data_IF_641876128602
#
_entry.id   IF_641876128602
#
_cell.length_a   1.000
_cell.length_b   1.000
_cell.length_c   1.000
_cell.angle_alpha   90.00
_cell.angle_beta   90.00
_cell.angle_gamma   90.00
#
_symmetry.space_group_name_H-M   'P 1'
#
loop_
_entity.id
_entity.type
_entity.pdbx_description
1 polymer ?
#
# COMPACT_ATOMS: atom_id res chain seq x y z
N UNK A 1 14.29 -23.39 -24.12
CA UNK A 1 14.21 -21.99 -23.63
C UNK A 1 13.26 -22.00 -22.32
N UNK A 2 13.91 -22.20 -20.93
CA UNK A 2 12.74 -22.16 -19.99
C UNK A 2 12.74 -20.32 -19.61
N UNK A 3 11.52 -20.14 -20.44
CA UNK A 3 11.06 -18.97 -19.94
C UNK A 3 9.97 -18.88 -19.02
N UNK A 4 10.80 -18.97 -17.73
CA UNK A 4 10.43 -19.11 -16.00
C UNK A 4 11.32 -17.71 -15.57
N UNK A 5 10.76 -16.59 -16.43
CA UNK A 5 10.56 -15.58 -15.33
C UNK A 5 9.49 -15.53 -14.34
N UNK A 6 9.23 -16.59 -13.30
CA UNK A 6 8.96 -16.66 -12.24
C UNK A 6 9.45 -15.21 -11.40
N UNK A 7 8.84 -14.09 -11.74
CA UNK A 7 9.38 -13.07 -10.64
C UNK A 7 9.44 -13.73 -9.20
N UNK A 8 10.39 -14.13 -8.30
CA UNK A 8 10.41 -14.79 -7.24
C UNK A 8 9.34 -13.82 -6.51
N UNK A 9 8.65 -14.66 -6.52
CA UNK A 9 7.38 -14.42 -5.68
C UNK A 9 7.14 -13.80 -4.17
N UNK A 10 7.86 -12.75 -4.25
CA UNK A 10 8.42 -11.85 -2.33
C UNK A 10 8.77 -13.40 -1.65
N UNK A 11 9.21 -14.56 -1.64
CA UNK A 11 9.81 -15.41 -1.15
C UNK A 11 9.47 -15.80 0.49
N UNK A 12 7.73 -15.63 0.01
CA UNK A 12 7.23 -15.89 1.05
C UNK A 12 6.67 -14.52 2.28
N UNK A 13 7.22 -13.30 1.51
CA UNK A 13 6.67 -12.05 2.06
C UNK A 13 5.35 -11.60 1.76
N UNK A 14 5.27 -10.94 2.45
CA UNK A 14 4.08 -10.38 2.04
C UNK A 14 4.11 -9.22 0.55
N UNK A 15 3.12 -9.66 -0.20
CA UNK A 15 3.52 -8.70 -1.70
C UNK A 15 2.24 -7.82 -1.90
N UNK A 16 2.62 -6.83 -2.33
CA UNK A 16 1.86 -5.59 -2.69
C UNK A 16 2.44 -4.64 -3.93
N UNK A 17 1.35 -4.14 -5.24
CA UNK A 17 1.58 -3.35 -5.81
C UNK A 17 1.35 -2.09 -5.77
N UNK A 18 1.84 -0.76 -5.70
CA UNK A 18 2.10 0.37 -5.43
C UNK A 18 0.48 1.26 -6.54
N UNK A 19 -0.67 1.41 -5.82
CA UNK A 19 -0.79 2.39 -6.62
C UNK A 19 -0.98 3.84 -6.78
N UNK A 20 -0.45 4.47 -5.30
CA UNK A 20 -0.03 5.96 -5.08
C UNK A 20 0.65 6.14 -4.27
N UNK A 21 1.16 7.36 -4.44
CA UNK A 21 2.21 7.83 -3.30
C UNK A 21 1.80 9.32 -3.33
N UNK A 22 1.52 9.61 -1.79
CA UNK A 22 1.38 11.20 -1.75
C UNK A 22 2.15 11.46 -0.30
N UNK A 23 2.38 12.83 -0.30
CA UNK A 23 3.20 13.10 0.73
C UNK A 23 2.03 12.84 2.13
N UNK A 24 3.18 12.43 3.16
CA UNK A 24 2.07 12.37 4.48
C UNK A 24 1.46 13.83 4.81
N UNK A 25 1.11 14.03 6.00
CA UNK A 25 0.70 14.53 6.98
C UNK A 25 1.79 15.40 7.39
N UNK A 26 1.42 16.88 7.14
CA UNK A 26 2.71 17.92 7.98
C UNK A 26 3.68 17.54 7.22
N UNK A 27 3.80 17.27 6.30
CA UNK A 27 5.49 16.93 5.43
C UNK A 27 6.32 15.56 5.87
N UNK A 28 5.24 15.12 7.00
CA UNK A 28 6.11 13.88 7.29
C UNK A 28 6.20 12.53 6.74
N UNK A 29 7.56 12.35 5.43
CA UNK A 29 7.36 11.50 4.92
C UNK A 29 6.15 11.63 3.86
N UNK A 30 5.80 9.98 3.30
CA UNK A 30 5.04 9.35 2.66
C UNK A 30 3.86 8.64 3.23
N UNK A 31 2.80 8.46 2.13
CA UNK A 31 2.07 7.56 2.28
C UNK A 31 1.68 6.97 1.31
N UNK A 32 1.74 5.61 1.77
CA UNK A 32 1.75 4.72 -0.46
C UNK A 32 0.80 3.77 0.15
N UNK A 33 -0.37 3.75 -1.16
CA UNK A 33 -1.63 2.99 -0.96
C UNK A 33 -1.32 2.10 -1.98
N UNK A 34 -1.23 1.01 -1.01
CA UNK A 34 -1.36 -0.39 -2.02
C UNK A 34 -2.28 -1.38 -2.17
N UNK A 35 -2.19 -1.91 -3.11
CA UNK A 35 -3.15 -3.30 -3.00
C UNK A 35 -1.96 -4.72 -3.28
N UNK A 36 -2.73 -5.43 -1.93
CA UNK A 36 -2.14 -6.45 -1.35
C UNK A 36 -2.13 -7.71 -2.15
N UNK A 37 -1.33 -8.29 -2.74
CA UNK A 37 -1.57 -9.61 -3.65
C UNK A 37 -1.93 -11.09 -3.00
N UNK A 38 -1.18 -11.30 -1.81
CA UNK A 38 -1.02 -12.73 -1.20
C UNK A 38 -1.50 -12.72 0.41
N UNK A 39 -2.10 -11.48 0.74
CA UNK A 39 -2.69 -11.35 1.99
C UNK A 39 -3.66 -10.79 2.14
N UNK A 40 -4.50 -11.51 1.92
CA UNK A 40 -6.04 -10.16 1.23
C UNK A 40 -6.60 -9.91 2.77
N UNK A 41 -6.53 -10.14 3.69
CA UNK A 41 -7.05 -10.13 5.26
C UNK A 41 -6.36 -9.27 5.82
N UNK A 42 -5.28 -8.46 5.16
CA UNK A 42 -4.09 -7.00 5.64
C UNK A 42 -5.23 -6.20 5.45
N UNK A 43 -5.80 -6.23 3.79
CA UNK A 43 -6.36 -4.85 3.35
C UNK A 43 -7.90 -4.43 3.31
N UNK A 44 -8.54 -4.22 2.70
CA UNK A 44 -10.23 -3.86 2.57
C UNK A 44 -10.16 -3.36 1.35
N UNK A 45 -11.82 -3.77 0.60
CA UNK A 45 -12.15 -3.33 -0.89
C UNK A 45 -12.42 -2.10 -1.15
N UNK A 46 -11.66 -1.11 -0.88
CA UNK A 46 -11.79 0.13 -1.64
C UNK A 46 -11.54 0.77 -2.87
N UNK A 47 -13.14 1.57 -3.23
CA UNK A 47 -12.41 2.52 -4.79
C UNK A 47 -11.77 4.03 -4.27
N UNK A 48 -10.66 4.42 -4.77
CA UNK A 48 -9.82 5.56 -4.16
C UNK A 48 -10.27 6.63 -5.24
N UNK A 49 -10.67 7.39 -4.83
CA UNK A 49 -10.78 9.37 -5.33
C UNK A 49 -9.95 10.23 -5.19
N UNK A 50 -8.80 10.48 -6.24
CA UNK A 50 -8.18 11.35 -6.50
C UNK A 50 -8.34 12.49 -7.17
N UNK A 51 -8.42 13.65 -6.45
CA UNK A 51 -8.86 15.10 -6.67
C UNK A 51 -10.83 15.07 -7.16
N UNK A 52 -11.56 13.89 -6.57
CA UNK A 52 -12.49 13.94 -6.61
C UNK A 52 -12.88 13.33 -8.22
N UNK A 53 -12.11 12.34 -8.54
CA UNK A 53 -12.24 10.99 -9.63
C UNK A 53 -11.89 10.10 -9.18
N UNK A 54 -12.55 9.40 -10.00
CA UNK A 54 -12.27 7.74 -9.71
C UNK A 54 -11.25 7.16 -10.14
N UNK A 55 -10.03 6.91 -9.55
CA UNK A 55 -8.75 6.25 -9.56
C UNK A 55 -8.95 4.87 -9.79
N UNK A 56 -9.63 4.45 -9.44
CA UNK A 56 -10.35 2.74 -8.98
C UNK A 56 -10.69 2.09 -7.83
N UNK A 57 -11.12 0.75 -8.30
CA UNK A 57 -11.87 0.08 -7.44
C UNK A 57 -10.34 -1.47 -6.85
N UNK A 58 -10.00 -1.27 -5.97
CA UNK A 58 -9.37 -2.36 -5.63
C UNK A 58 -9.59 -3.16 -4.71
N UNK A 59 -9.05 -4.60 -4.47
CA UNK A 59 -9.32 -5.55 -3.34
C UNK A 59 -8.85 -5.53 -2.16
N UNK A 60 -7.64 -5.45 -2.35
CA UNK A 60 -7.01 -5.30 -0.43
C UNK A 60 -5.92 -4.18 -0.30
N UNK A 61 -6.57 -2.93 -0.29
CA UNK A 61 -6.28 -1.50 0.16
C UNK A 61 -5.85 -1.65 1.27
N UNK A 62 -4.12 -1.31 1.54
CA UNK A 62 -3.97 -0.70 2.69
C UNK A 62 -2.67 0.36 2.27
N UNK A 63 -3.14 1.52 3.82
CA UNK A 63 -1.61 2.63 3.52
C UNK A 63 -0.61 1.96 4.40
N UNK A 64 0.38 2.43 3.38
CA UNK A 64 1.74 2.46 4.36
C UNK A 64 2.26 3.47 4.31
N UNK A 65 2.67 3.70 5.58
CA UNK A 65 2.86 5.13 6.58
C UNK A 65 4.89 4.83 6.25
N UNK A 66 5.31 5.98 5.28
CA UNK A 66 6.68 5.70 4.94
C UNK A 66 7.34 6.93 5.36
N UNK A 67 7.18 7.21 6.79
CA UNK A 67 7.99 8.37 7.42
C UNK A 67 9.66 8.80 6.63
N UNK A 68 9.70 7.95 6.07
CA UNK A 68 11.61 7.52 5.52
C UNK A 68 11.70 7.60 3.70
N UNK A 69 9.97 7.66 3.57
CA UNK A 69 9.96 8.40 1.74
C UNK A 69 10.69 6.83 1.18
N UNK A 70 11.20 5.57 1.74
CA UNK A 70 11.64 4.49 0.83
C UNK A 70 11.10 3.86 -0.29
N UNK A 71 9.75 3.84 -0.45
CA UNK A 71 8.94 3.65 -1.21
C UNK A 71 8.63 4.20 -2.27
N UNK A 72 8.57 5.46 -2.28
CA UNK A 72 7.78 5.85 -3.20
C UNK A 72 7.84 6.21 -4.68
N UNK A 73 9.14 5.58 -4.99
CA UNK A 73 9.15 5.12 -6.76
C UNK A 73 9.38 3.55 -6.97
N UNK A 74 8.47 2.73 -6.07
CA UNK A 74 8.34 1.12 -6.53
C UNK A 74 7.26 1.24 -6.88
N UNK A 75 7.06 0.35 -7.45
CA UNK A 75 5.80 -0.23 -7.96
C UNK A 75 5.47 -1.55 -7.42
N UNK A 76 6.38 -2.25 -6.98
CA UNK A 76 6.14 -3.55 -5.85
C UNK A 76 6.58 -3.26 -4.45
N UNK A 77 6.06 -3.71 -3.38
CA UNK A 77 6.52 -3.45 -2.22
C UNK A 77 6.36 -5.24 -1.66
N UNK A 78 7.58 -5.63 -1.22
CA UNK A 78 7.62 -6.80 -0.41
C UNK A 78 7.81 -6.85 0.90
N UNK A 79 7.49 -7.41 2.07
CA UNK A 79 7.75 -6.86 3.24
C UNK A 79 7.23 -8.38 4.05
N UNK A 80 8.27 -8.36 5.12
CA UNK A 80 7.23 -9.39 6.44
C UNK A 80 6.66 -8.29 7.88
N UNK A 81 7.99 -8.30 8.32
CA UNK A 81 7.57 -7.33 9.67
C UNK A 81 6.95 -5.80 9.42
N UNK A 82 5.64 -5.73 9.78
CA UNK A 82 5.04 -4.48 10.29
C UNK A 82 4.02 -3.96 11.44
N UNK A 83 3.92 -2.94 11.98
CA UNK A 83 2.94 -2.73 12.87
C UNK A 83 1.59 -2.22 11.93
N UNK A 84 0.79 -2.81 12.71
CA UNK A 84 -0.89 -2.16 12.58
C UNK A 84 -0.96 -0.80 13.15
N UNK A 85 -1.08 0.71 12.67
CA UNK A 85 -1.64 1.61 12.93
C UNK A 85 -3.10 1.92 13.36
N UNK A 86 -3.85 3.26 13.51
CA UNK A 86 -4.94 3.13 13.61
C UNK A 86 -5.05 3.19 11.87
N UNK A 87 -6.32 2.61 11.72
CA UNK A 87 -7.27 2.58 10.33
C UNK A 87 -7.79 4.34 10.18
N UNK A 88 -7.00 4.17 9.15
CA UNK A 88 -7.34 6.17 8.59
C UNK A 88 -8.87 6.59 8.73
N UNK A 89 -9.00 7.83 9.35
CA UNK A 89 -10.20 8.54 9.79
C UNK A 89 -10.79 9.30 8.77
N UNK A 90 -10.16 9.79 7.50
CA UNK A 90 -10.80 10.25 6.12
C UNK A 90 -9.54 11.00 5.70
N UNK A 91 -9.53 11.93 4.42
CA UNK A 91 -8.11 11.64 3.67
C UNK A 91 -8.51 12.43 2.27
N UNK A 92 -7.90 12.77 1.48
CA UNK A 92 -7.97 12.25 0.56
C UNK A 92 -7.79 10.68 -0.29
N UNK A 93 -8.58 10.57 -1.03
CA UNK A 93 -8.77 8.96 -1.86
C UNK A 93 -9.75 8.14 -0.98
N UNK A 94 -10.65 9.08 -0.76
CA UNK A 94 -11.97 8.12 0.58
C UNK A 94 -11.04 7.52 1.59
N UNK A 95 -10.26 7.67 2.17
CA UNK A 95 -9.03 6.88 3.01
C UNK A 95 -9.61 6.56 4.33
N UNK A 96 -11.21 6.82 4.59
CA UNK A 96 -11.76 6.03 5.42
C UNK A 96 -12.17 5.11 5.86
N UNK A 97 -11.34 4.32 6.90
CA UNK A 97 -11.90 2.79 7.00
C UNK A 97 -10.23 1.89 6.67
N UNK A 98 -9.72 2.43 5.70
CA UNK A 98 -8.25 1.64 4.93
C UNK A 98 -7.48 1.44 6.42
N UNK A 99 -6.88 0.17 6.70
CA UNK A 99 -5.93 -0.30 7.37
C UNK A 99 -4.93 0.88 7.20
N UNK A 100 -3.74 1.16 8.10
CA UNK A 100 -2.86 1.85 8.02
C UNK A 100 -1.62 0.85 8.90
N UNK A 101 -0.30 0.79 8.28
CA UNK A 101 0.54 0.11 8.70
C UNK A 101 1.89 0.70 8.36
N UNK A 102 2.93 0.49 9.44
CA UNK A 102 4.35 0.78 8.96
C UNK A 102 5.37 -0.38 8.77
N UNK A 103 5.61 -0.52 8.04
CA UNK A 103 6.61 -1.52 7.41
C UNK A 103 7.96 -1.82 8.26
N UNK A 104 8.54 -2.58 8.69
CA UNK A 104 9.98 -2.40 9.56
C UNK A 104 10.84 -2.66 8.73
N UNK A 105 12.03 -2.56 9.20
CA UNK A 105 13.86 -3.08 8.53
C UNK A 105 13.67 -4.29 9.15
#
# INVERSE_FOLDING_TARGET
MLLTACSDACNGNIETTVLFAKPGPNGAGRRIYVDVVNKPDLGIQKTLLYEGKEFGTFPHVVIINDPSSRFAKNSKICFTTYRTEAAATGGDLTEEGIPQITVEK
#
